data_IF_760227768163
#
_entry.id   IF_760227768163
#
_cell.length_a   1.000
_cell.length_b   1.000
_cell.length_c   1.000
_cell.angle_alpha   90.00
_cell.angle_beta   90.00
_cell.angle_gamma   90.00
#
_symmetry.space_group_name_H-M   'P 1'
#
loop_
_entity.id
_entity.type
_entity.pdbx_description
1 polymer ?
#
# COMPACT_ATOMS: atom_id res chain seq x y z
N UNK A 1 0.26 -0.59 -37.52
CA UNK A 1 0.80 -0.32 -36.26
C UNK A 1 1.72 -1.99 -36.58
N UNK A 2 3.13 -1.38 -36.79
CA UNK A 2 4.63 -2.02 -37.30
C UNK A 2 4.59 -3.58 -36.57
N UNK A 3 3.96 -3.82 -35.37
CA UNK A 3 4.20 -5.26 -35.10
C UNK A 3 5.39 -5.23 -33.72
N UNK A 4 5.79 -3.75 -33.84
CA UNK A 4 7.15 -3.29 -33.12
C UNK A 4 6.69 -3.87 -31.53
N UNK A 5 7.79 -4.03 -30.52
CA UNK A 5 6.80 -4.39 -29.24
C UNK A 5 7.26 -2.95 -28.51
N UNK A 6 6.65 -2.64 -27.75
CA UNK A 6 6.32 -1.60 -26.65
C UNK A 6 7.46 -1.23 -26.11
N UNK A 7 8.26 0.11 -26.48
CA UNK A 7 9.51 0.85 -25.92
C UNK A 7 8.53 1.51 -24.89
N UNK A 8 9.19 2.12 -23.37
CA UNK A 8 9.27 3.07 -22.59
C UNK A 8 8.95 4.54 -23.01
N UNK A 9 9.53 4.93 -24.23
CA UNK A 9 9.25 5.82 -24.87
C UNK A 9 7.44 6.16 -25.60
N UNK A 10 7.14 4.84 -26.28
CA UNK A 10 5.81 4.95 -26.64
C UNK A 10 4.85 4.59 -26.01
N UNK A 11 5.21 4.00 -24.73
CA UNK A 11 4.28 3.83 -23.55
C UNK A 11 3.66 5.13 -22.92
N UNK A 12 5.03 5.74 -22.72
CA UNK A 12 4.66 6.97 -22.17
C UNK A 12 3.49 8.35 -23.07
N UNK A 13 4.40 8.07 -24.56
CA UNK A 13 3.27 8.33 -25.52
C UNK A 13 1.93 8.22 -25.24
N UNK A 14 1.33 7.00 -25.77
CA UNK A 14 0.17 7.10 -25.58
C UNK A 14 -0.37 7.37 -23.99
N UNK A 15 0.37 7.22 -23.14
CA UNK A 15 -0.27 7.65 -21.32
C UNK A 15 -0.82 8.96 -21.60
N UNK A 16 -0.06 10.17 -22.32
CA UNK A 16 -0.08 10.76 -22.26
C UNK A 16 -1.08 11.53 -23.48
N UNK A 17 -1.25 11.10 -24.64
CA UNK A 17 -2.10 11.48 -25.39
C UNK A 17 -3.53 11.14 -24.89
N UNK A 18 -3.93 9.95 -24.50
CA UNK A 18 -5.19 9.47 -23.74
C UNK A 18 -5.21 9.71 -22.45
N UNK A 19 -4.98 10.52 -21.68
CA UNK A 19 -4.03 10.98 -20.38
C UNK A 19 -4.60 9.61 -19.20
N UNK A 20 -4.13 9.05 -19.48
CA UNK A 20 -4.43 7.66 -18.69
C UNK A 20 -3.57 7.92 -17.56
N UNK A 21 -4.44 7.57 -16.53
CA UNK A 21 -3.58 7.65 -15.00
C UNK A 21 -2.18 6.95 -15.42
N UNK A 22 -1.49 7.64 -14.59
CA UNK A 22 0.09 7.13 -13.95
C UNK A 22 0.03 5.54 -13.10
N UNK A 23 1.31 4.84 -13.03
CA UNK A 23 1.15 3.79 -11.52
C UNK A 23 0.58 4.44 -10.47
N UNK A 24 1.16 5.66 -9.95
CA UNK A 24 0.89 6.19 -8.60
C UNK A 24 -0.93 6.38 -8.71
N UNK A 25 -0.97 6.96 -9.76
CA UNK A 25 -2.88 7.12 -9.66
C UNK A 25 -3.74 5.80 -9.86
N UNK A 26 -3.25 5.55 -10.37
CA UNK A 26 -4.01 3.96 -10.55
C UNK A 26 -4.06 2.80 -9.01
N UNK A 27 -2.57 2.93 -8.00
CA UNK A 27 -2.24 2.74 -7.18
C UNK A 27 -3.56 3.50 -6.18
N UNK A 28 -3.25 4.65 -6.28
CA UNK A 28 -4.30 5.40 -5.23
C UNK A 28 -5.59 4.32 -5.16
N UNK A 29 -6.23 4.69 -6.63
CA UNK A 29 -7.71 4.64 -6.78
C UNK A 29 -7.56 2.91 -6.57
N UNK A 30 -6.69 2.30 -6.40
CA UNK A 30 -7.18 1.17 -5.48
C UNK A 30 -6.93 1.14 -4.14
N UNK A 31 -7.00 2.25 -3.66
CA UNK A 31 -6.71 2.33 -2.13
C UNK A 31 -5.79 2.19 -1.22
N UNK A 32 -4.22 2.54 -1.81
CA UNK A 32 -2.91 2.16 -1.35
C UNK A 32 -2.64 3.78 -0.87
N UNK A 33 -2.32 3.94 0.30
CA UNK A 33 -2.26 5.37 1.45
C UNK A 33 -0.95 5.45 1.30
N UNK A 34 -0.40 6.99 1.31
CA UNK A 34 1.20 7.30 1.53
C UNK A 34 1.37 6.97 2.86
N UNK A 35 2.54 7.20 3.39
CA UNK A 35 2.95 6.99 4.54
C UNK A 35 3.03 7.74 5.20
N UNK A 36 2.09 9.37 5.51
CA UNK A 36 1.67 9.92 6.00
C UNK A 36 0.31 9.75 5.98
N UNK A 37 -0.76 9.41 4.65
CA UNK A 37 -1.95 9.23 5.59
C UNK A 37 -1.92 7.98 6.39
N UNK A 38 -1.25 6.73 6.35
CA UNK A 38 -0.83 6.05 6.97
C UNK A 38 -0.95 6.55 8.75
N UNK A 39 0.00 7.45 8.73
CA UNK A 39 0.43 7.92 10.34
C UNK A 39 -0.47 8.39 10.64
N UNK A 40 -1.54 9.11 9.89
CA UNK A 40 -2.74 10.05 9.89
C UNK A 40 -3.98 9.20 10.26
N UNK A 41 -3.92 7.75 10.00
CA UNK A 41 -4.90 7.17 9.73
C UNK A 41 -4.67 6.51 11.19
N UNK A 42 -3.87 5.95 12.18
CA UNK A 42 -3.70 5.23 13.10
C UNK A 42 -2.69 5.91 14.22
N UNK A 43 -2.30 7.55 13.80
CA UNK A 43 -2.50 8.29 14.89
C UNK A 43 -0.69 8.17 15.25
N UNK A 44 -0.02 7.64 14.19
CA UNK A 44 1.15 7.26 14.45
C UNK A 44 2.47 8.14 13.44
N UNK A 45 3.43 7.60 14.18
CA UNK A 45 4.83 8.82 13.50
C UNK A 45 4.94 8.20 12.23
N UNK A 46 5.47 8.59 11.55
CA UNK A 46 5.81 7.73 10.16
C UNK A 46 6.95 7.15 9.92
N UNK A 47 7.87 7.45 11.19
CA UNK A 47 8.74 6.49 11.19
C UNK A 47 8.58 5.09 11.94
N UNK A 48 7.01 5.30 12.51
CA UNK A 48 6.95 3.59 12.82
C UNK A 48 5.97 3.02 11.63
N UNK A 49 5.58 3.68 10.99
CA UNK A 49 5.09 3.12 9.39
C UNK A 49 6.10 2.42 8.59
N UNK A 50 6.96 2.97 8.54
CA UNK A 50 8.56 2.40 8.05
C UNK A 50 8.59 0.81 8.96
N UNK A 51 8.82 1.08 10.24
CA UNK A 51 8.82 -0.08 10.95
C UNK A 51 7.99 -1.46 10.78
N UNK A 52 7.18 -0.95 10.91
CA UNK A 52 5.68 -1.61 10.34
C UNK A 52 5.97 -2.75 8.70
N UNK A 53 6.79 -1.01 7.89
CA UNK A 53 6.94 -1.98 6.41
C UNK A 53 8.42 -2.86 6.47
N UNK A 54 9.04 -2.71 7.70
CA UNK A 54 10.34 -3.77 7.90
C UNK A 54 10.00 -4.98 8.84
N UNK A 55 8.88 -4.95 9.41
CA UNK A 55 8.19 -6.05 10.31
C UNK A 55 7.75 -6.75 9.33
N UNK A 56 6.92 -6.94 8.15
CA UNK A 56 6.39 -7.09 7.21
C UNK A 56 4.75 -7.21 7.92
N UNK A 57 4.39 -6.33 8.52
CA UNK A 57 2.77 -6.03 8.67
C UNK A 57 2.43 -4.78 7.93
N UNK A 58 2.79 -3.91 6.89
CA UNK A 58 2.26 -3.69 5.72
C UNK A 58 3.23 -3.69 4.45
N UNK A 59 2.31 -3.94 3.40
CA UNK A 59 3.54 -3.76 2.10
C UNK A 59 3.66 -2.83 1.50
N UNK A 60 5.07 -2.54 1.43
CA UNK A 60 5.08 -1.03 0.43
C UNK A 60 4.99 -1.66 -1.25
N UNK A 61 4.49 -0.72 -1.93
CA UNK A 61 4.33 -0.89 -3.33
C UNK A 61 4.89 0.32 -3.87
N UNK A 62 5.99 0.11 -4.99
CA UNK A 62 6.73 1.15 -5.29
C UNK A 62 5.86 2.09 -6.56
N UNK A 63 5.55 3.32 -6.95
CA UNK A 63 4.87 3.99 -7.40
C UNK A 63 6.11 3.87 -8.45
N UNK A 64 7.17 4.46 -8.37
CA UNK A 64 8.40 4.95 -9.22
C UNK A 64 9.71 4.62 -8.57
N UNK A 65 10.95 4.69 -9.09
CA UNK A 65 12.00 5.05 -8.76
C UNK A 65 12.98 5.96 -7.68
N UNK A 66 11.73 6.96 -7.42
CA UNK A 66 11.94 8.02 -6.31
C UNK A 66 11.82 7.20 -5.18
N UNK A 67 11.68 6.05 -4.17
CA UNK A 67 11.75 5.35 -3.33
C UNK A 67 9.71 5.63 -2.40
N UNK A 68 9.33 7.01 -3.49
CA UNK A 68 8.10 7.46 -2.75
C UNK A 68 7.13 5.94 -3.15
N UNK A 69 7.13 5.14 -2.28
CA UNK A 69 6.20 3.64 -2.07
C UNK A 69 5.05 4.37 -1.75
N UNK A 70 3.98 3.47 -2.08
CA UNK A 70 2.76 3.56 -1.50
C UNK A 70 2.71 2.20 -0.76
N UNK A 71 1.33 2.45 0.49
CA UNK A 71 1.40 1.41 1.51
C UNK A 71 0.32 0.76 1.42
N UNK A 72 -0.31 -0.73 0.77
CA UNK A 72 -1.36 -1.61 0.92
C UNK A 72 -1.38 -2.17 2.67
N UNK A 73 -2.61 -1.61 2.48
CA UNK A 73 -2.81 -1.82 4.23
C UNK A 73 -4.29 -2.53 3.91
N UNK A 74 -4.28 -3.59 4.08
CA UNK A 74 -5.54 -4.63 4.41
C UNK A 74 -6.55 -4.12 5.60
N UNK A 75 -8.31 -3.40 4.82
CA UNK A 75 -8.38 -2.70 5.70
C UNK A 75 -9.34 -3.32 6.66
N UNK A 76 -9.33 -5.02 6.84
CA UNK A 76 -9.09 -5.58 7.95
C UNK A 76 -9.02 -5.76 9.40
N UNK A 77 -7.44 -5.40 9.08
CA UNK A 77 -5.99 -5.28 10.27
C UNK A 77 -6.44 -4.33 11.27
N UNK A 78 -6.51 -4.62 11.96
CA UNK A 78 -6.40 -3.38 13.12
C UNK A 78 -4.84 -3.82 13.68
N UNK A 79 -4.08 -3.06 12.85
CA UNK A 79 -2.47 -3.42 13.78
C UNK A 79 -2.61 -2.56 15.26
N UNK A 80 -2.15 -3.43 16.03
CA UNK A 80 -1.88 -2.94 17.28
C UNK A 80 -0.94 -2.66 17.47
N UNK A 81 -0.66 -1.19 17.79
CA UNK A 81 0.58 -0.38 17.40
C UNK A 81 1.79 -0.76 18.90
N UNK A 82 2.93 -1.06 18.88
CA UNK A 82 4.10 -1.78 19.06
C UNK A 82 4.21 -0.29 20.12
N UNK A 83 5.04 -0.73 20.91
CA UNK A 83 5.99 0.52 22.25
C UNK A 83 7.34 0.00 21.85
N UNK A 84 7.97 1.26 20.84
CA UNK A 84 9.41 1.50 21.13
C UNK A 84 10.20 1.59 22.12
N UNK A 85 11.54 1.42 22.31
CA UNK A 85 12.32 1.34 23.66
C UNK A 85 12.62 0.06 23.98
N UNK A 86 13.18 0.19 25.45
CA UNK A 86 13.93 -0.60 26.18
C UNK A 86 13.21 -2.19 26.54
N UNK A 87 12.01 -1.83 26.39
CA UNK A 87 10.82 -2.93 26.32
C UNK A 87 10.29 -3.11 24.91
N UNK A 88 10.75 -3.04 24.03
CA UNK A 88 10.43 -3.54 23.14
C UNK A 88 8.89 -3.95 22.50
N UNK A 89 7.87 -3.70 22.47
CA UNK A 89 6.61 -4.60 22.32
C UNK A 89 6.80 -4.20 20.57
N UNK A 90 6.89 -5.16 19.59
CA UNK A 90 7.09 -5.14 18.07
C UNK A 90 5.18 -4.56 18.20
N UNK A 91 4.86 -4.07 17.06
CA UNK A 91 3.22 -4.21 16.39
C UNK A 91 3.16 -5.22 16.52
N UNK A 92 1.68 -5.90 16.42
CA UNK A 92 1.20 -6.93 16.14
C UNK A 92 -0.32 -6.79 15.00
N UNK A 93 -0.44 -7.56 14.46
CA UNK A 93 -1.90 -7.55 14.03
C UNK A 93 -3.09 -8.64 14.69
N UNK A 94 -3.78 -7.22 15.41
CA UNK A 94 -5.31 -8.03 15.82
C UNK A 94 -5.90 -8.25 14.48
N UNK A 95 -5.91 -9.48 14.31
CA UNK A 95 -6.54 -10.30 13.75
C UNK A 95 -8.39 -9.80 13.84
N UNK A 96 -9.10 -9.01 13.42
CA UNK A 96 -10.29 -8.45 13.95
C UNK A 96 -10.73 -10.27 12.85
N UNK A 97 -11.50 -10.97 13.83
CA UNK A 97 -11.77 -12.39 13.26
C UNK A 97 -12.94 -11.84 12.58
N UNK A 98 -12.92 -11.79 11.22
CA UNK A 98 -14.15 -11.64 10.34
C UNK A 98 -14.99 -13.03 10.46
N UNK A 99 -16.05 -13.20 11.11
CA UNK A 99 -16.84 -14.11 11.15
C UNK A 99 -17.28 -14.35 9.90
N UNK A 100 -16.39 -15.25 9.35
CA UNK A 100 -16.58 -16.21 8.01
C UNK A 100 -18.31 -16.14 7.64
N UNK A 101 -18.60 -15.18 6.97
CA UNK A 101 -20.31 -15.35 6.17
C UNK A 101 -20.37 -16.34 5.54
N UNK A 102 -21.19 -17.52 5.74
CA UNK A 102 -21.75 -19.00 5.72
C UNK A 102 -21.43 -18.13 3.86
N UNK A 103 -21.32 -19.50 3.47
CA UNK A 103 -21.87 -20.21 2.12
C UNK A 103 -23.03 -19.74 1.88
N UNK A 104 -24.16 -19.33 1.12
CA UNK A 104 -25.38 -19.74 1.24
C UNK A 104 -25.49 -20.23 -0.33
N UNK A 105 -25.31 -21.33 -0.48
CA UNK A 105 -25.41 -22.08 -2.16
C UNK A 105 -26.88 -22.45 -1.60
N UNK A 106 -28.17 -21.77 -2.93
CA UNK A 106 -28.93 -22.49 -3.37
C UNK A 106 -29.90 -21.83 -4.58
#
# INVERSE_FOLDING_TARGET
WDGKPFNLKKIAFIRRTYNLPGRRQRLRDCGMLTTQEVAERFEIAETTVHQWGRQGLITKVYSDNLSRGLWDIPSHLEIIKGRPGCNANPARPASITVPSAEQDAL
#
